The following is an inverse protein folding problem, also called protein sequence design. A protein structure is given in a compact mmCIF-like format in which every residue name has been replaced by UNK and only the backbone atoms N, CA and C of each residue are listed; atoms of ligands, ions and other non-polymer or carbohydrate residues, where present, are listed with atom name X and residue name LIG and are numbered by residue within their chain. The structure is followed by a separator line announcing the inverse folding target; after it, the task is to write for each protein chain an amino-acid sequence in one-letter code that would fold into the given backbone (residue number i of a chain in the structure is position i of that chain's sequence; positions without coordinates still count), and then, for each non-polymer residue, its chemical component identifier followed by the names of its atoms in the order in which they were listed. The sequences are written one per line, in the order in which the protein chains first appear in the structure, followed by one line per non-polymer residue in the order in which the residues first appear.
data_IF_473537392333
#
_entry.id   IF_473537392333
#
_cell.length_a   1.000
_cell.length_b   1.000
_cell.length_c   1.000
_cell.angle_alpha   90.00
_cell.angle_beta   90.00
_cell.angle_gamma   90.00
#
_symmetry.space_group_name_H-M   'P 1'
#
loop_
_entity.id
_entity.type
_entity.pdbx_description
1 polymer ?
#
# COMPACT_ATOMS: atom_id res chain seq x y z
N UNK A 1 22.49 -11.77 -7.59
CA UNK A 1 22.03 -10.52 -7.77
C UNK A 1 22.29 -9.15 -7.12
N UNK A 2 23.04 -8.50 -7.61
CA UNK A 2 23.84 -7.37 -6.79
C UNK A 2 22.13 -6.36 -6.56
N UNK A 3 21.54 -6.86 -4.98
CA UNK A 3 21.08 -5.46 -4.87
C UNK A 3 21.33 -3.81 -4.44
N UNK A 4 20.69 -3.14 -5.02
CA UNK A 4 21.05 -1.73 -5.47
C UNK A 4 21.72 -1.68 -3.78
N UNK A 5 22.91 -0.52 -3.46
CA UNK A 5 22.65 -0.51 -1.98
C UNK A 5 21.61 0.29 -1.98
N UNK A 6 20.91 -0.19 -0.74
CA UNK A 6 19.80 0.57 -0.41
C UNK A 6 20.32 2.50 0.46
N UNK A 7 19.24 2.95 0.09
CA UNK A 7 19.77 4.45 0.03
C UNK A 7 19.79 4.69 1.64
N UNK A 8 20.06 5.43 2.14
CA UNK A 8 20.79 5.64 4.03
C UNK A 8 19.20 6.20 4.21
N UNK A 9 18.72 7.09 3.70
CA UNK A 9 17.73 7.69 3.83
C UNK A 9 16.14 6.67 4.17
N UNK A 10 16.35 5.93 3.06
CA UNK A 10 15.15 4.34 3.24
C UNK A 10 15.47 3.59 4.43
N UNK A 11 16.72 3.87 4.87
CA UNK A 11 17.49 2.29 6.04
C UNK A 11 16.79 3.33 7.18
N UNK A 12 17.23 4.51 7.80
CA UNK A 12 17.04 5.41 8.27
C UNK A 12 15.23 5.33 8.88
N UNK A 13 14.64 5.54 7.62
CA UNK A 13 13.45 5.99 7.94
C UNK A 13 12.75 3.93 8.48
N UNK A 14 12.84 3.10 7.57
CA UNK A 14 12.51 1.85 8.44
C UNK A 14 13.18 1.40 9.49
N UNK A 15 14.01 1.77 9.53
CA UNK A 15 14.85 2.05 11.76
C UNK A 15 13.88 2.35 12.13
N UNK A 16 13.53 3.47 11.91
CA UNK A 16 12.20 4.49 12.48
C UNK A 16 10.94 3.77 12.86
N UNK A 17 10.71 3.35 11.88
CA UNK A 17 9.61 2.62 11.54
C UNK A 17 9.08 1.78 12.32
N UNK A 18 10.51 0.51 12.12
CA UNK A 18 10.57 -0.91 12.68
C UNK A 18 10.49 -0.70 14.27
N UNK A 19 11.51 -0.01 14.71
CA UNK A 19 12.03 0.59 16.29
C UNK A 19 12.63 -0.17 16.45
N UNK A 20 13.41 -1.05 15.81
CA UNK A 20 14.75 -1.65 15.65
C UNK A 20 15.81 -0.93 14.22
N UNK A 21 17.00 -1.02 15.23
CA UNK A 21 18.52 -0.44 14.10
C UNK A 21 18.13 -1.36 13.19
N UNK A 22 18.52 -1.23 11.94
CA UNK A 22 18.74 -1.65 10.36
C UNK A 22 19.54 -1.93 10.11
N UNK A 23 20.45 -3.04 9.76
CA UNK A 23 21.72 -2.83 8.75
C UNK A 23 20.87 -3.16 7.25
N UNK A 24 21.74 -2.92 6.14
CA UNK A 24 21.44 -2.79 4.59
C UNK A 24 21.04 -4.17 4.17
N UNK A 25 21.42 -5.92 5.19
CA UNK A 25 21.01 -6.87 4.78
C UNK A 25 19.63 -7.01 5.62
N UNK A 26 18.71 -6.27 6.27
CA UNK A 26 17.79 -6.45 7.05
C UNK A 26 16.63 -5.85 6.43
N UNK A 27 16.94 -5.11 5.24
CA UNK A 27 15.70 -4.71 4.12
C UNK A 27 15.75 -5.49 3.03
N UNK A 28 14.87 -6.23 3.52
CA UNK A 28 13.97 -6.61 2.14
C UNK A 28 12.88 -6.46 1.14
N UNK A 29 12.40 -7.09 0.68
CA UNK A 29 11.10 -6.46 -0.28
C UNK A 29 9.77 -6.98 0.22
N UNK A 30 9.68 -7.43 1.21
CA UNK A 30 8.71 -7.62 2.17
C UNK A 30 8.61 -6.57 3.13
N UNK A 31 9.68 -5.97 3.49
CA UNK A 31 9.64 -5.56 4.88
C UNK A 31 9.19 -3.56 4.16
N UNK A 32 9.81 -3.38 3.46
CA UNK A 32 9.54 -2.31 2.16
C UNK A 32 8.33 -2.12 1.67
N UNK A 33 7.78 -2.99 1.15
CA UNK A 33 6.14 -3.10 0.69
C UNK A 33 5.15 -3.02 1.73
N UNK A 34 5.60 -3.79 2.62
CA UNK A 34 4.58 -3.98 4.12
C UNK A 34 4.55 -2.20 4.49
N UNK A 35 5.67 -2.42 4.79
CA UNK A 35 5.59 -0.38 5.25
C UNK A 35 5.18 0.67 4.56
N UNK A 36 5.31 0.37 3.01
CA UNK A 36 4.39 1.58 1.96
C UNK A 36 2.77 1.03 2.48
N UNK A 37 2.43 -0.22 2.35
CA UNK A 37 1.53 -0.46 2.49
C UNK A 37 0.67 -0.15 3.74
N UNK A 38 1.29 -0.24 4.86
CA UNK A 38 0.72 0.00 5.61
C UNK A 38 0.74 1.63 6.13
N UNK A 39 1.73 2.73 5.29
CA UNK A 39 1.89 4.27 5.52
C UNK A 39 0.13 4.53 4.46
N UNK A 40 -0.08 3.96 3.07
CA UNK A 40 -0.90 4.10 2.65
C UNK A 40 -2.37 3.93 3.30
N UNK A 41 -2.79 2.80 3.68
CA UNK A 41 -3.64 2.59 4.64
C UNK A 41 -4.08 3.14 6.00
N UNK A 42 -3.33 3.34 6.53
CA UNK A 42 -3.30 4.41 8.19
C UNK A 42 -3.41 5.62 7.36
N UNK A 43 -3.14 6.40 6.49
CA UNK A 43 -2.90 7.36 5.55
C UNK A 43 -4.84 7.91 5.25
N UNK A 44 -4.73 6.79 4.50
CA UNK A 44 -6.70 6.37 4.23
C UNK A 44 -7.92 6.88 5.64
N UNK A 45 -7.27 5.85 6.75
CA UNK A 45 -7.73 6.30 8.24
C UNK A 45 -7.92 7.72 8.51
N UNK A 46 -6.57 8.02 8.40
CA UNK A 46 -6.13 9.27 8.88
C UNK A 46 -7.06 10.97 7.90
N UNK A 47 -7.15 10.45 7.01
CA UNK A 47 -7.96 11.45 6.15
C UNK A 47 -9.08 12.88 6.84
N UNK A 48 -9.77 11.95 7.31
CA UNK A 48 -10.97 13.16 8.22
C UNK A 48 -10.52 13.28 9.37
N UNK A 49 -8.78 13.15 9.52
CA UNK A 49 -8.54 13.70 11.00
C UNK A 49 -8.70 12.45 12.19
N UNK A 50 -9.75 12.00 12.13
CA UNK A 50 -10.63 11.29 13.19
C UNK A 50 -10.69 9.91 12.67
N UNK A 51 -9.88 8.79 13.87
CA UNK A 51 -10.12 7.28 13.17
C UNK A 51 -11.20 6.64 13.78
N UNK A 52 -12.15 6.46 13.25
CA UNK A 52 -13.32 5.43 13.84
C UNK A 52 -13.07 4.34 14.04
N UNK A 53 -13.76 3.78 15.01
CA UNK A 53 -13.88 1.90 15.02
C UNK A 53 -14.14 1.69 13.74
N UNK A 54 -14.99 1.98 12.95
CA UNK A 54 -15.37 1.05 12.05
C UNK A 54 -13.99 1.24 11.32
N UNK A 55 -13.25 2.14 10.75
CA UNK A 55 -11.72 2.34 10.03
C UNK A 55 -10.58 1.33 10.31
N UNK A 56 -10.36 1.16 12.29
CA UNK A 56 -9.67 0.32 12.99
C UNK A 56 -9.81 -0.95 12.30
N UNK A 57 -11.39 -1.44 12.64
CA UNK A 57 -12.05 -2.41 12.12
C UNK A 57 -11.66 -3.17 10.58
N UNK A 58 -12.23 -2.44 9.54
CA UNK A 58 -11.56 -2.58 7.88
C UNK A 58 -10.01 -2.64 8.00
N UNK A 59 -9.48 -1.97 8.83
CA UNK A 59 -7.74 -2.02 8.57
C UNK A 59 -7.75 -3.57 8.62
N UNK A 60 -7.84 -3.82 10.47
CA UNK A 60 -7.50 -5.13 10.62
C UNK A 60 -7.97 -5.76 10.06
N UNK A 61 -9.32 -6.36 9.14
CA UNK A 61 -9.85 -6.95 8.14
C UNK A 61 -8.48 -6.79 6.59
N UNK A 62 -8.37 -5.83 6.38
CA UNK A 62 -7.65 -5.68 5.38
C UNK A 62 -6.19 -6.59 5.69
N UNK A 63 -5.73 -6.19 6.71
CA UNK A 63 -4.24 -6.91 6.98
C UNK A 63 -4.75 -8.40 7.75
N UNK A 64 -5.55 -8.82 8.22
CA UNK A 64 -5.79 -10.38 8.22
C UNK A 64 -5.94 -10.87 6.98
N UNK A 65 -6.70 -10.33 5.92
CA UNK A 65 -7.07 -10.51 4.44
C UNK A 65 -5.96 -11.10 4.27
N UNK A 66 -5.17 -9.90 3.74
CA UNK A 66 -4.06 -10.05 2.95
C UNK A 66 -2.77 -10.62 3.62
N UNK A 67 -2.02 -10.15 4.83
CA UNK A 67 -1.21 -10.25 5.08
C UNK A 67 -0.85 -11.70 5.44
N UNK A 68 0.14 -12.77 5.18
CA UNK A 68 0.01 -14.55 5.29
C UNK A 68 -0.19 -14.29 7.32
N UNK A 69 -0.82 -15.23 7.87
CA UNK A 69 -1.24 -15.46 8.77
C UNK A 69 0.23 -16.08 9.75
N UNK A 70 1.28 -16.13 9.23
CA UNK A 70 2.37 -16.47 9.73
C UNK A 70 2.90 -15.02 10.73
N UNK A 71 2.59 -15.50 12.25
CA UNK A 71 2.92 -14.73 13.25
C UNK A 71 4.23 -13.82 12.74
N UNK A 72 5.24 -13.80 12.81
CA UNK A 72 6.24 -12.76 12.01
C UNK A 72 5.68 -11.39 11.20
N UNK A 73 5.21 -11.94 10.27
CA UNK A 73 4.29 -11.01 9.46
C UNK A 73 2.96 -9.62 9.89
N UNK A 74 2.50 -10.65 11.13
CA UNK A 74 1.65 -9.96 11.82
C UNK A 74 2.43 -8.93 12.93
N UNK A 75 3.13 -9.79 13.65
CA UNK A 75 3.73 -8.61 14.60
C UNK A 75 4.90 -7.64 13.78
N UNK A 76 5.10 -8.01 12.59
CA UNK A 76 5.59 -6.53 11.90
C UNK A 76 5.18 -5.45 11.38
N UNK A 77 3.95 -6.18 10.90
CA UNK A 77 2.45 -5.11 10.68
C UNK A 77 2.38 -4.45 11.84
N UNK A 78 2.05 -5.07 13.09
CA UNK A 78 1.68 -3.95 14.25
C UNK A 78 2.65 -3.26 14.79
N UNK A 79 3.96 -3.59 14.71
CA UNK A 79 5.45 -2.83 15.10
C UNK A 79 5.31 -1.69 13.70
N UNK A 80 5.27 -1.81 12.33
CA UNK A 80 5.44 -0.43 11.27
C UNK A 80 4.13 0.16 11.39
N UNK A 81 2.64 0.05 12.00
CA UNK A 81 1.66 0.48 12.27
C UNK A 81 1.98 1.67 13.43
N UNK A 82 2.28 1.14 14.51
CA UNK A 82 3.27 2.10 15.61
C UNK A 82 4.16 3.11 15.01
N UNK A 83 4.86 2.71 14.55
CA UNK A 83 6.07 3.48 14.30
C UNK A 83 5.53 4.56 13.28
N UNK A 84 4.93 4.28 12.28
CA UNK A 84 3.80 5.00 11.61
C UNK A 84 2.86 6.09 11.93
N UNK A 85 2.29 5.64 13.24
CA UNK A 85 1.37 6.37 14.01
C UNK A 85 2.40 7.38 14.68
N UNK A 86 3.44 6.53 15.50
CA UNK A 86 4.37 7.38 16.18
C UNK A 86 4.70 8.66 15.59
N UNK A 87 5.60 8.44 14.80
CA UNK A 87 6.19 9.54 13.69
C UNK A 87 5.71 10.27 12.96
N UNK A 88 4.22 9.65 12.71
CA UNK A 88 2.99 10.94 11.48
C UNK A 88 3.74 10.61 10.56
N UNK A 89 4.22 9.73 9.81
CA UNK A 89 4.77 9.13 8.84
C UNK A 89 3.55 9.56 7.36
N UNK A 90 2.22 9.44 7.72
CA UNK A 90 1.49 9.25 6.81
C UNK A 90 0.70 10.64 6.52
N UNK A 91 1.66 11.88 7.04
CA UNK A 91 1.50 12.86 7.01
C UNK A 91 2.43 13.61 6.24
N UNK A 92 3.46 12.80 6.21
CA UNK A 92 4.59 13.78 5.25
C UNK A 92 4.99 12.64 3.87
N UNK A 93 4.56 13.80 3.12
CA UNK A 93 4.63 12.80 1.65
C UNK A 93 6.03 12.26 1.38
N UNK A 94 7.25 13.23 1.66
CA UNK A 94 8.41 12.98 1.73
C UNK A 94 8.47 11.84 1.95
N UNK A 95 8.89 10.90 2.91
CA UNK A 95 8.38 9.58 3.74
C UNK A 95 8.13 8.60 2.83
N UNK A 96 6.94 8.80 2.05
CA UNK A 96 5.88 7.41 1.79
C UNK A 96 6.71 7.64 0.52
N UNK A 97 7.00 8.69 -0.29
CA UNK A 97 7.65 8.60 -1.67
C UNK A 97 9.10 7.82 -1.45
N UNK A 98 10.00 8.03 -0.06
CA UNK A 98 11.32 6.94 -0.11
C UNK A 98 10.77 5.84 0.42
N UNK A 99 9.55 5.40 0.97
CA UNK A 99 9.08 4.29 0.93
C UNK A 99 8.80 3.66 -0.62
N UNK A 100 8.31 4.19 -1.25
CA UNK A 100 7.86 3.66 -2.56
C UNK A 100 9.07 3.91 -3.34
N UNK A 101 10.01 4.39 -4.02
CA UNK A 101 10.77 4.89 -4.89
C UNK A 101 11.41 3.73 -5.37
N UNK A 102 11.78 3.10 -4.84
CA UNK A 102 12.46 1.33 -5.24
C UNK A 102 11.06 0.49 -5.26
N UNK A 103 9.87 0.82 -5.12
CA UNK A 103 8.95 -0.30 -5.79
C UNK A 103 8.91 0.12 -7.22
N UNK A 104 8.65 -1.04 -8.16
CA UNK A 104 7.92 -1.30 -9.33
C UNK A 104 6.31 -0.46 -9.41
N UNK A 105 6.42 -0.35 -10.41
CA UNK A 105 4.97 0.23 -11.20
C UNK A 105 3.68 -0.29 -10.62
N UNK A 106 3.95 -1.83 -10.87
CA UNK A 106 3.02 -3.05 -10.46
C UNK A 106 2.68 -3.18 -8.69
N UNK A 107 3.95 -2.79 -7.94
CA UNK A 107 3.80 -2.88 -6.83
C UNK A 107 3.08 -1.65 -6.21
N UNK A 108 3.39 -0.23 -7.06
CA UNK A 108 2.59 1.01 -6.75
C UNK A 108 1.60 0.80 -6.76
N UNK A 109 0.80 -0.12 -8.03
CA UNK A 109 -0.31 -0.08 -7.98
C UNK A 109 -1.28 -1.17 -7.58
N UNK A 110 -0.78 -2.01 -6.67
CA UNK A 110 -1.19 -2.87 -6.16
C UNK A 110 -1.11 -2.56 -4.47
N UNK A 111 -0.50 -1.15 -4.35
CA UNK A 111 -0.64 -0.90 -2.47
C UNK A 111 -2.22 0.45 -2.85
N UNK A 112 -2.25 1.04 -3.92
CA UNK A 112 -2.88 2.20 -4.13
C UNK A 112 -4.27 1.24 -4.31
N UNK A 113 -4.52 0.11 -5.04
CA UNK A 113 -5.21 -0.91 -5.31
C UNK A 113 -5.82 -1.67 -3.79
N UNK A 114 -5.42 -1.67 -3.02
CA UNK A 114 -5.26 -2.04 -1.50
C UNK A 114 -6.17 -1.18 -0.74
N UNK A 115 -5.60 0.06 -1.03
CA UNK A 115 -6.28 1.49 -0.25
C UNK A 115 -7.72 1.54 -0.84
N UNK A 116 -7.90 1.59 -2.07
CA UNK A 116 -9.39 1.40 -2.68
C UNK A 116 -10.25 0.41 -2.01
N UNK A 117 -9.76 -0.74 -2.23
CA UNK A 117 -10.41 -1.85 -1.53
C UNK A 117 -10.67 -2.04 0.13
N UNK A 118 -9.82 -1.37 0.90
CA UNK A 118 -9.82 -1.08 2.05
C UNK A 118 -10.93 0.20 2.39
N UNK A 119 -11.12 1.37 1.41
CA UNK A 119 -11.75 2.78 1.69
C UNK A 119 -13.21 1.82 0.95
N UNK A 120 -13.73 1.10 0.62
CA UNK A 120 -15.06 0.49 0.36
C UNK A 120 -15.41 0.05 1.28
N UNK A 121 -16.89 0.66 1.63
CA UNK A 121 -17.60 0.58 2.46
C UNK A 121 -19.20 0.62 2.15
N UNK A 122 -19.84 -0.75 2.26
CA UNK A 122 -21.15 -1.07 1.98
C UNK A 122 -20.91 -0.61 0.33
N UNK A 123 -20.09 -1.04 -0.57
CA UNK A 123 -20.33 -0.74 -2.27
C UNK A 123 -19.65 0.77 -2.53
N UNK A 124 -19.44 1.29 -1.35
CA UNK A 124 -18.97 2.89 -1.66
C UNK A 124 -17.95 3.39 -1.28
N UNK A 125 -17.04 4.34 -1.84
CA UNK A 125 -15.97 5.47 -0.96
C UNK A 125 -16.43 6.42 -0.79
N UNK A 126 -16.18 6.86 0.45
CA UNK A 126 -15.87 8.32 1.12
C UNK A 126 -15.06 9.25 -0.09
N UNK A 127 -15.59 10.60 -0.85
CA UNK A 127 -15.19 11.44 -1.29
C UNK A 127 -13.45 11.73 -1.55
N UNK A 128 -13.52 12.13 0.17
CA UNK A 128 -12.16 12.43 0.10
C UNK A 128 -10.73 11.03 0.95
N UNK A 129 -11.02 10.01 1.08
CA UNK A 129 -10.58 8.70 0.41
C UNK A 129 -10.43 8.41 -1.03
N UNK A 130 -11.20 8.76 -1.18
CA UNK A 130 -10.62 8.69 -3.01
C UNK A 130 -9.99 9.77 -3.29
N UNK A 131 -9.82 10.77 -3.23
CA UNK A 131 -8.97 11.49 -3.45
C UNK A 131 -7.76 11.81 -3.15
N UNK A 132 -7.71 11.56 -1.60
CA UNK A 132 -6.47 10.57 -1.33
C UNK A 132 -5.82 9.67 -2.29
N UNK A 133 -6.59 9.00 -2.37
CA UNK A 133 -6.19 7.63 -3.26
C UNK A 133 -5.54 7.64 -4.75
N UNK A 134 -6.54 8.94 -5.04
CA UNK A 134 -6.11 9.00 -6.65
C UNK A 134 -5.04 10.19 -6.69
N UNK A 135 -4.60 10.98 -5.42
CA UNK A 135 -3.43 11.99 -5.55
C UNK A 135 -2.61 11.33 -5.41
N UNK A 136 -2.48 10.40 -4.53
CA UNK A 136 -1.11 9.39 -4.29
C UNK A 136 -0.77 8.66 -5.62
N UNK A 137 -1.98 8.43 -6.08
CA UNK A 137 -1.66 7.24 -6.92
C UNK A 137 -0.81 8.00 -8.31
N UNK A 138 -1.65 9.42 -8.50
CA UNK A 138 -0.87 10.15 -9.66
C UNK A 138 0.73 10.46 -8.98
N UNK A 139 0.76 10.79 -8.03
CA UNK A 139 2.40 11.06 -7.26
C UNK A 139 3.10 10.02 -7.04
N UNK A 140 2.56 8.64 -7.27
CA UNK A 140 3.70 7.48 -7.36
C UNK A 140 3.79 7.30 -8.93
N UNK A 141 2.67 8.24 -10.18
CA UNK A 141 2.99 7.56 -11.59
C UNK A 141 2.50 6.66 -12.20
N UNK A 142 1.55 6.75 -11.58
CA UNK A 142 -0.23 5.94 -11.93
C UNK A 142 -0.83 6.36 -12.93
N UNK A 143 -1.60 6.27 -14.14
CA UNK A 143 -1.89 6.95 -15.37
C UNK A 143 -3.76 7.00 -14.61
N UNK A 144 -4.17 8.42 -14.66
CA UNK A 144 -5.84 8.37 -14.32
C UNK A 144 -6.68 6.92 -15.09
N UNK A 145 -5.93 6.52 -16.70
CA UNK A 145 -6.97 5.80 -17.20
C UNK A 145 -6.67 4.25 -16.41
N UNK A 146 -5.84 3.92 -15.53
CA UNK A 146 -5.77 3.16 -14.70
C UNK A 146 -6.50 3.23 -13.51
N UNK A 147 -6.86 4.17 -13.02
CA UNK A 147 -7.26 4.23 -11.86
C UNK A 147 -8.97 4.00 -12.17
N UNK A 148 -9.73 4.30 -13.63
CA UNK A 148 -10.84 4.29 -14.01
C UNK A 148 -11.29 2.95 -14.00
N UNK A 149 -10.35 1.72 -14.19
CA UNK A 149 -10.70 1.02 -14.11
C UNK A 149 -11.26 0.04 -12.89
N UNK A 150 -10.08 0.90 -11.87
CA UNK A 150 -10.53 0.54 -9.82
C UNK A 150 -11.72 1.07 -10.09
N UNK A 151 -11.96 2.59 -10.82
CA UNK A 151 -12.88 2.75 -9.83
C UNK A 151 -14.51 2.69 -10.94
N UNK A 152 -14.34 1.44 -11.69
CA UNK A 152 -15.39 1.65 -12.39
C UNK A 152 -15.91 0.33 -11.92
N UNK A 153 -15.48 -0.36 -11.37
CA UNK A 153 -15.70 -1.73 -10.16
C UNK A 153 -16.40 -1.15 -8.99
N UNK A 154 -16.17 0.55 -8.91
CA UNK A 154 -17.03 1.16 -7.60
C UNK A 154 -17.91 1.42 -7.93
N UNK A 155 -18.20 2.15 -8.56
CA UNK A 155 -19.07 3.72 -8.81
C UNK A 155 -20.13 2.86 -10.19
N UNK A 156 -19.11 2.26 -11.03
CA UNK A 156 -20.01 2.05 -12.35
C UNK A 156 -19.92 3.19 -13.36
N UNK A 157 -19.64 3.87 -13.08
CA UNK A 157 -19.97 5.55 -13.64
C UNK A 157 -18.70 5.62 -14.69
N UNK A 158 -17.73 4.62 -14.44
CA UNK A 158 -16.40 4.74 -15.29
C UNK A 158 -16.85 3.50 -16.56
N UNK A 159 -16.23 3.92 -17.59
CA UNK A 159 -15.88 3.08 -18.63
C UNK A 159 -14.49 2.64 -19.49
N UNK A 160 -13.87 1.99 -18.61
CA UNK A 160 -12.54 2.38 -18.65
C UNK A 160 -12.20 1.42 -20.26
N UNK A 161 -10.87 1.76 -20.63
CA UNK A 161 -10.62 0.93 -22.27
C UNK A 161 -10.79 -0.18 -22.22
N UNK A 162 -10.62 -0.77 -23.39
CA UNK A 162 -9.91 -2.20 -23.45
C UNK A 162 -8.60 -2.45 -23.04
N UNK A 163 -7.82 -1.38 -23.49
CA UNK A 163 -6.68 -1.22 -23.47
C UNK A 163 -6.12 -1.08 -21.60
N UNK A 164 -6.51 -0.24 -20.87
CA UNK A 164 -6.54 0.04 -19.43
C UNK A 164 -6.70 -1.15 -19.40
N UNK A 165 -7.88 -1.89 -19.33
CA UNK A 165 -8.39 -3.20 -18.51
C UNK A 165 -6.95 -3.88 -18.78
N UNK A 166 -6.83 -4.42 -19.88
CA UNK A 166 -5.86 -5.15 -20.26
C UNK A 166 -4.25 -4.43 -19.57
N UNK A 167 -3.80 -3.87 -19.17
CA UNK A 167 -2.55 -3.10 -18.69
C UNK A 167 -2.76 -3.16 -17.01
N UNK A 168 -3.67 -3.31 -16.52
CA UNK A 168 -4.18 -3.40 -15.18
C UNK A 168 -4.11 -4.80 -14.91
N UNK A 169 -4.79 -5.78 -15.92
CA UNK A 169 -4.48 -7.40 -15.65
C UNK A 169 -2.79 -7.72 -15.66
N UNK A 170 -2.11 -7.06 -16.35
CA UNK A 170 -0.73 -7.18 -16.90
C UNK A 170 0.19 -6.91 -15.36
N UNK A 171 -0.47 -5.34 -14.96
CA UNK A 171 0.06 -4.97 -13.66
C UNK A 171 0.36 -5.68 -12.40
N UNK A 172 -1.12 -6.37 -12.50
CA UNK A 172 -1.91 -7.24 -11.50
C UNK A 172 -1.44 -9.25 -11.34
N UNK A 173 -0.39 -8.97 -12.95
CA UNK A 173 -0.04 -10.44 -12.73
C UNK A 173 0.56 -11.15 -11.43
N UNK A 174 0.11 -12.08 -10.62
CA UNK A 174 1.03 -12.70 -9.86
C UNK A 174 2.34 -12.70 -10.06
N UNK A 175 3.13 -12.92 -11.08
CA UNK A 175 4.71 -13.37 -11.94
C UNK A 175 5.09 -12.35 -11.05
N UNK A 176 4.31 -10.97 -11.07
CA UNK A 176 5.49 -9.03 -10.77
C UNK A 176 5.58 -9.52 -9.57
N UNK A 177 4.89 -10.36 -8.67
CA UNK A 177 4.93 -10.06 -6.73
C UNK A 177 5.76 -11.27 -6.65
N UNK A 178 6.38 -11.97 -6.95
CA UNK A 178 7.28 -12.79 -6.09
C UNK A 178 8.42 -12.29 -5.49
N UNK A 179 8.68 -11.02 -5.26
CA UNK A 179 9.42 -11.00 -4.17
C UNK A 179 8.57 -10.41 -2.91
N UNK A 180 7.52 -10.50 -3.10
CA UNK A 180 6.75 -9.83 -1.78
C UNK A 180 5.86 -11.09 -1.71
N UNK A 181 5.51 -11.90 -2.11
CA UNK A 181 4.62 -13.67 -2.54
C UNK A 181 3.98 -13.93 -1.06
N UNK A 182 5.42 -14.07 -0.63
CA UNK A 182 5.75 -14.53 1.33
C UNK A 182 4.78 -13.30 1.95
N UNK A 183 4.80 -12.36 2.11
CA UNK A 183 3.83 -11.92 2.45
C UNK A 183 2.08 -11.79 2.51
N UNK A 184 1.80 -12.71 1.76
CA UNK A 184 0.66 -12.68 0.83
C UNK A 184 -0.15 -13.96 1.03
N UNK A 185 -1.56 -14.28 2.11
CA UNK A 185 -2.18 -15.31 1.82
C UNK A 185 -2.57 -15.90 1.23
N UNK A 186 -3.42 -14.89 0.27
CA UNK A 186 -3.44 -15.26 -1.56
C UNK A 186 -3.04 -13.87 -1.79
N UNK A 187 -2.69 -13.78 -3.03
CA UNK A 187 -2.42 -12.17 -4.24
C UNK A 187 -3.96 -11.97 -4.51
N UNK A 188 -4.16 -10.69 -4.00
CA UNK A 188 -5.51 -9.82 -4.43
C UNK A 188 -5.96 -10.20 -5.94
N UNK A 189 -6.97 -11.10 -6.67
CA UNK A 189 -7.50 -11.12 -7.60
C UNK A 189 -8.34 -10.14 -7.37
N UNK A 190 -8.32 -9.17 -8.52
CA UNK A 190 -9.04 -8.37 -8.76
C UNK A 190 -9.99 -8.58 -10.09
#
# INVERSE_FOLDING_TARGET
MDSAPVDSETLELLSRITGNKLEPQDVTPPLIFLSALIAILVGVMFVDGTVTTTEKQRWQQTIHKFISSQHSYRQLAQQITRGIQEHQIHRKSKYFFLLTDSLSLSERFLLVALGYEMSIADGKIDSREENYLTNIALELGIRAELLDVLESGINGDKQPTASALSEVRDLLSPSRFKAIEALFSKLPTL
#
